data_IF_215235402524
#
_entry.id   IF_215235402524
#
_cell.length_a   1.000
_cell.length_b   1.000
_cell.length_c   1.000
_cell.angle_alpha   90.00
_cell.angle_beta   90.00
_cell.angle_gamma   90.00
#
_symmetry.space_group_name_H-M   'P 1'
#
loop_
_entity.id
_entity.type
_entity.pdbx_description
1 polymer ?
#
# COMPACT_ATOMS: atom_id res chain seq x y z
N UNK A 1 61.76 7.16 31.25
CA UNK A 1 60.32 5.89 31.17
C UNK A 1 59.54 6.88 30.38
N UNK A 2 58.91 6.69 29.23
CA UNK A 2 58.56 7.09 28.09
C UNK A 2 56.90 7.19 28.39
N UNK A 3 55.62 8.22 28.63
CA UNK A 3 54.20 7.71 27.99
C UNK A 3 53.75 8.57 26.79
N UNK A 4 53.11 7.51 26.31
CA UNK A 4 53.00 7.81 24.91
C UNK A 4 51.64 8.39 24.98
N UNK A 5 51.03 9.67 24.68
CA UNK A 5 50.11 10.55 24.44
C UNK A 5 49.42 9.86 22.89
N UNK A 6 47.88 9.73 22.92
CA UNK A 6 47.34 9.09 21.67
C UNK A 6 46.13 9.98 21.38
N UNK A 7 46.19 11.04 21.16
CA UNK A 7 45.38 11.96 21.18
C UNK A 7 45.49 12.21 19.10
N UNK A 8 44.36 11.26 18.60
CA UNK A 8 44.14 11.32 17.45
C UNK A 8 42.86 10.32 16.78
N UNK A 9 42.01 10.32 17.15
CA UNK A 9 40.42 9.88 16.70
C UNK A 9 40.03 10.93 15.85
N UNK A 10 39.95 11.03 14.58
CA UNK A 10 39.38 11.94 13.43
C UNK A 10 37.68 11.18 13.18
N UNK A 11 36.66 12.02 12.61
CA UNK A 11 35.79 12.14 12.79
C UNK A 11 34.66 10.81 12.11
N UNK A 12 33.98 9.97 12.72
CA UNK A 12 33.33 8.72 11.70
C UNK A 12 32.61 9.31 10.85
N UNK A 13 32.95 8.97 9.27
CA UNK A 13 32.66 9.45 7.95
C UNK A 13 31.29 8.64 7.17
N UNK A 14 30.52 8.11 8.45
CA UNK A 14 29.23 7.18 8.78
C UNK A 14 28.26 7.72 9.00
N UNK A 15 27.38 8.50 8.65
CA UNK A 15 26.26 8.44 8.90
C UNK A 15 24.79 9.53 7.72
N UNK A 16 25.62 8.80 6.38
CA UNK A 16 24.88 9.65 4.97
C UNK A 16 24.01 8.36 4.27
N UNK A 17 24.38 7.05 4.90
CA UNK A 17 23.67 6.04 4.05
C UNK A 17 22.32 5.42 4.55
N UNK A 18 22.20 5.60 5.68
CA UNK A 18 20.56 5.16 6.54
C UNK A 18 19.75 5.19 5.96
N UNK A 19 19.70 6.83 5.48
CA UNK A 19 18.82 7.11 4.75
C UNK A 19 17.97 6.69 3.51
N UNK A 20 18.87 6.32 2.48
CA UNK A 20 18.40 5.55 0.80
C UNK A 20 18.26 4.20 1.23
N UNK A 21 18.78 3.24 2.25
CA UNK A 21 18.17 2.01 2.71
C UNK A 21 16.97 1.72 3.33
N UNK A 22 16.46 3.07 4.01
CA UNK A 22 15.27 2.67 4.46
C UNK A 22 14.09 3.17 3.74
N UNK A 23 14.32 4.13 2.49
CA UNK A 23 13.45 4.22 1.24
C UNK A 23 13.14 2.81 0.44
N UNK A 24 14.50 2.43 -0.01
CA UNK A 24 14.45 1.26 -0.93
C UNK A 24 13.72 0.18 -0.30
N UNK A 25 13.61 0.05 1.45
CA UNK A 25 13.15 -1.10 1.94
C UNK A 25 11.73 -1.31 1.87
N UNK A 26 10.94 0.15 1.93
CA UNK A 26 9.51 0.52 1.94
C UNK A 26 8.98 0.18 0.23
N UNK A 27 9.81 0.42 -0.26
CA UNK A 27 9.30 0.15 -1.83
C UNK A 27 9.41 -1.16 -2.72
N UNK A 28 10.06 -1.96 -1.67
CA UNK A 28 10.64 -3.25 -1.81
C UNK A 28 9.40 -3.92 -1.65
N UNK A 29 9.42 -3.71 -0.04
CA UNK A 29 7.64 -4.18 0.48
C UNK A 29 6.63 -3.90 -0.16
N UNK A 30 6.37 -3.03 -0.86
CA UNK A 30 5.73 -2.31 -1.43
C UNK A 30 4.99 -3.76 -2.64
N UNK A 31 6.50 -3.71 -3.39
CA UNK A 31 6.28 -4.21 -4.44
C UNK A 31 6.18 -6.00 -4.47
N UNK A 32 6.34 -6.93 -3.46
CA UNK A 32 6.37 -7.91 -2.83
C UNK A 32 5.22 -8.26 -2.44
N UNK A 33 3.91 -7.67 -2.79
CA UNK A 33 2.73 -8.35 -2.01
C UNK A 33 2.07 -8.53 -3.17
N UNK A 34 1.94 -9.84 -3.76
CA UNK A 34 0.73 -10.69 -4.57
C UNK A 34 -0.47 -11.08 -3.47
N UNK A 35 -1.13 -9.88 -4.12
CA UNK A 35 -3.08 -10.81 -3.87
C UNK A 35 -2.77 -11.75 -3.16
N UNK A 36 -3.12 -12.20 -1.89
CA UNK A 36 -3.55 -12.86 -1.00
C UNK A 36 -4.91 -12.77 -1.01
N UNK A 37 -5.73 -13.99 -1.51
CA UNK A 37 -7.26 -14.47 -1.70
C UNK A 37 -7.25 -15.50 -0.71
N UNK A 38 -7.60 -14.55 0.46
CA UNK A 38 -8.26 -15.31 1.62
C UNK A 38 -9.08 -13.83 2.29
N UNK A 39 -10.51 -13.55 1.60
CA UNK A 39 -11.08 -12.39 1.57
C UNK A 39 -11.76 -11.89 2.79
N UNK A 40 -11.16 -12.55 4.03
CA UNK A 40 -11.33 -11.24 5.34
C UNK A 40 -10.41 -11.18 6.41
N UNK A 41 -9.50 -12.56 6.33
CA UNK A 41 -8.13 -12.07 6.49
C UNK A 41 -6.92 -10.91 5.80
N UNK A 42 -7.07 -11.28 4.36
CA UNK A 42 -6.36 -10.33 3.93
C UNK A 42 -7.45 -9.41 3.97
N UNK A 43 -8.56 -8.91 4.20
CA UNK A 43 -8.71 -7.47 3.93
C UNK A 43 -8.35 -6.51 5.26
N UNK A 44 -8.23 -7.36 6.25
CA UNK A 44 -8.33 -7.07 7.67
C UNK A 44 -6.05 -6.92 7.81
N UNK A 45 -5.67 -7.92 7.36
CA UNK A 45 -4.12 -7.91 7.33
C UNK A 45 -3.97 -6.76 6.47
N UNK A 46 -4.59 -6.28 5.00
CA UNK A 46 -4.10 -5.12 4.22
C UNK A 46 -4.58 -3.60 5.26
N UNK A 47 -5.79 -3.76 6.36
CA UNK A 47 -6.14 -2.40 6.51
C UNK A 47 -4.85 -2.57 7.70
N UNK A 48 -4.20 -3.53 8.53
CA UNK A 48 -3.16 -3.89 9.74
C UNK A 48 -2.13 -3.16 8.99
N UNK A 49 -1.88 -3.55 7.95
CA UNK A 49 -0.06 -2.98 7.01
C UNK A 49 -0.54 -1.99 6.72
N UNK A 50 -1.64 -1.50 6.15
CA UNK A 50 -1.64 0.09 6.12
C UNK A 50 -1.68 1.16 6.86
N UNK A 51 -2.30 0.90 7.93
CA UNK A 51 -2.01 1.41 9.23
C UNK A 51 -1.09 1.54 9.98
N UNK A 52 -0.22 0.33 10.19
CA UNK A 52 1.14 0.16 10.60
C UNK A 52 2.13 0.64 9.55
N UNK A 53 1.90 1.20 7.95
CA UNK A 53 2.33 1.75 7.38
C UNK A 53 2.07 3.41 7.49
N UNK A 54 1.23 4.00 7.81
CA UNK A 54 1.13 5.30 7.99
C UNK A 54 1.35 5.83 9.42
N UNK A 55 1.50 4.69 10.48
CA UNK A 55 1.71 5.16 11.96
C UNK A 55 3.85 5.31 11.54
N UNK A 56 3.78 4.78 10.58
CA UNK A 56 5.52 4.63 10.68
C UNK A 56 6.07 5.87 9.81
N UNK A 57 5.12 6.73 9.06
CA UNK A 57 5.53 7.60 8.31
C UNK A 57 6.10 8.78 9.59
N UNK A 58 7.58 9.19 9.08
CA UNK A 58 8.33 10.18 10.13
C UNK A 58 8.03 11.58 9.19
N UNK A 59 8.42 11.67 7.87
CA UNK A 59 8.95 12.82 6.79
C UNK A 59 7.78 13.23 5.90
N UNK A 60 7.61 14.66 5.58
CA UNK A 60 6.58 14.83 4.76
C UNK A 60 6.27 14.13 3.62
N UNK A 61 7.81 14.08 3.09
CA UNK A 61 7.85 13.65 1.67
C UNK A 61 7.43 11.59 1.69
N UNK A 62 7.65 10.93 2.86
CA UNK A 62 7.26 10.01 2.83
C UNK A 62 5.56 9.28 2.72
N UNK A 63 5.29 10.65 4.28
CA UNK A 63 3.70 10.99 3.79
C UNK A 63 2.86 11.11 2.22
N UNK A 64 3.23 11.94 1.53
CA UNK A 64 3.00 12.38 -0.02
C UNK A 64 2.68 11.16 -0.99
N UNK A 65 4.53 10.39 -1.07
CA UNK A 65 4.72 9.64 -1.35
C UNK A 65 3.37 8.28 -0.80
N UNK A 66 3.42 7.84 0.01
CA UNK A 66 2.23 7.09 0.27
C UNK A 66 1.32 7.44 0.19
N UNK A 67 0.59 8.54 0.53
CA UNK A 67 -0.67 9.26 -0.07
C UNK A 67 -0.73 9.16 -2.22
N UNK A 68 -0.03 9.56 -2.43
CA UNK A 68 -0.28 8.93 -4.02
C UNK A 68 0.15 7.58 -4.19
N UNK A 69 0.34 6.91 -3.87
CA UNK A 69 0.23 5.16 -3.70
C UNK A 69 -0.59 5.01 -3.17
N UNK A 70 -1.56 4.73 -2.57
CA UNK A 70 -2.73 4.69 -1.97
C UNK A 70 -3.71 5.29 -2.97
N UNK A 71 -3.62 6.37 -3.20
CA UNK A 71 -4.75 7.12 -4.52
C UNK A 71 -4.81 6.57 -5.30
N UNK A 72 -3.25 6.29 -6.17
CA UNK A 72 -3.20 5.34 -7.67
C UNK A 72 -4.08 4.25 -7.47
N UNK A 73 -3.38 3.30 -6.10
CA UNK A 73 -4.42 1.82 -6.27
C UNK A 73 -5.72 1.81 -5.98
N UNK A 74 -6.04 2.58 -5.28
CA UNK A 74 -7.74 2.49 -5.28
C UNK A 74 -8.63 3.15 -6.31
N UNK A 75 -7.71 4.38 -7.43
CA UNK A 75 -8.32 4.17 -8.31
C UNK A 75 -8.28 3.37 -9.27
N UNK A 76 -7.04 2.53 -9.48
CA UNK A 76 -6.93 1.31 -9.76
C UNK A 76 -8.06 -0.21 -9.82
N UNK A 77 -8.42 0.05 -8.52
CA UNK A 77 -8.84 -1.00 -7.94
C UNK A 77 -10.36 -1.09 -8.48
N UNK A 78 -11.14 0.52 -8.72
CA UNK A 78 -11.93 1.05 -8.83
C UNK A 78 -12.27 0.92 -10.44
N UNK A 79 -11.35 1.15 -11.44
CA UNK A 79 -11.56 1.10 -12.83
C UNK A 79 -11.40 -0.53 -13.28
N UNK A 80 -10.73 -1.17 -12.49
CA UNK A 80 -10.73 -2.61 -12.48
C UNK A 80 -12.57 -3.44 -11.87
N UNK A 81 -13.07 -2.79 -11.59
CA UNK A 81 -14.35 -3.43 -10.84
C UNK A 81 -15.34 -2.97 -11.81
N UNK A 82 -14.98 -1.39 -11.95
CA UNK A 82 -16.22 -1.08 -13.55
C UNK A 82 -15.99 -1.64 -14.71
N UNK A 83 -14.62 -1.91 -15.17
CA UNK A 83 -14.38 -3.14 -16.06
C UNK A 83 -15.28 -4.06 -15.78
N UNK A 84 -15.07 -5.44 -14.77
CA UNK A 84 -15.57 -6.20 -14.37
C UNK A 84 -17.41 -6.06 -14.47
N UNK A 85 -17.56 -5.22 -14.08
CA UNK A 85 -19.20 -4.87 -14.28
C UNK A 85 -19.92 -4.60 -15.77
N UNK A 86 -18.64 -3.93 -16.31
CA UNK A 86 -19.14 -4.31 -18.06
C UNK A 86 -19.04 -5.49 -18.44
N UNK A 87 -18.36 -6.08 -18.28
CA UNK A 87 -18.09 -7.33 -18.67
C UNK A 87 -19.36 -8.35 -18.47
N UNK A 88 -19.49 -7.83 -17.18
CA UNK A 88 -20.84 -8.92 -16.09
C UNK A 88 -22.07 -8.95 -17.02
N UNK A 89 -22.18 -7.13 -17.55
CA UNK A 89 -22.96 -6.46 -18.23
C UNK A 89 -23.60 -7.38 -19.79
N UNK A 90 -22.01 -7.51 -20.44
CA UNK A 90 -22.32 -7.96 -21.76
C UNK A 90 -22.69 -9.08 -22.08
N UNK A 91 -22.60 -10.26 -20.87
CA UNK A 91 -22.96 -11.63 -20.53
C UNK A 91 -24.31 -11.73 -21.52
N UNK A 92 -25.28 -12.80 -22.35
CA UNK A 92 -25.96 -12.77 -22.41
C UNK A 92 -26.90 -13.80 -21.61
N UNK A 93 -28.27 -13.32 -21.43
CA UNK A 93 -29.01 -13.43 -20.73
C UNK A 93 -29.84 -15.33 -20.55
N UNK A 94 -29.05 -15.77 -21.73
CA UNK A 94 -30.14 -16.95 -21.93
C UNK A 94 -28.76 -18.13 -21.92
N UNK A 95 -27.54 -17.37 -21.41
CA UNK A 95 -26.41 -18.65 -21.11
C UNK A 95 -26.76 -19.79 -20.15
N UNK A 96 -26.26 -20.78 -19.37
CA UNK A 96 -26.16 -21.28 -18.67
C UNK A 96 -25.17 -21.06 -17.86
N UNK A 97 -24.27 -20.14 -18.18
CA UNK A 97 -23.24 -19.58 -16.93
C UNK A 97 -23.57 -18.51 -16.25
N UNK A 98 -24.64 -18.81 -15.83
CA UNK A 98 -25.25 -17.68 -14.39
C UNK A 98 -24.53 -17.76 -13.80
N UNK A 99 -23.53 -18.54 -13.16
CA UNK A 99 -22.20 -18.38 -12.05
C UNK A 99 -20.95 -17.34 -12.49
N UNK A 100 -20.99 -17.42 -14.34
CA UNK A 100 -19.32 -16.24 -14.68
C UNK A 100 -20.11 -14.62 -14.28
N UNK A 101 -21.23 -14.84 -15.11
CA UNK A 101 -21.81 -12.97 -14.53
C UNK A 101 -21.97 -13.00 -13.27
N UNK A 102 -22.15 -13.99 -12.44
CA UNK A 102 -21.95 -13.70 -10.84
C UNK A 102 -20.30 -13.49 -9.99
N UNK A 103 -19.78 -14.32 -10.72
CA UNK A 103 -18.34 -14.44 -10.41
C UNK A 103 -17.87 -13.09 -10.52
N UNK A 104 -17.83 -12.64 -12.07
CA UNK A 104 -17.43 -11.28 -11.94
C UNK A 104 -17.82 -9.68 -10.74
N UNK A 105 -19.28 -10.15 -10.70
CA UNK A 105 -19.95 -9.19 -9.49
C UNK A 105 -19.23 -9.33 -8.73
N UNK A 106 -18.66 -10.61 -8.06
CA UNK A 106 -17.95 -11.34 -6.88
C UNK A 106 -17.26 -10.34 -6.83
N UNK A 107 -15.93 -10.60 -7.93
CA UNK A 107 -14.62 -10.42 -7.85
C UNK A 107 -14.73 -8.30 -7.77
N UNK A 108 -15.67 -7.52 -8.78
CA UNK A 108 -15.99 -6.50 -8.84
C UNK A 108 -16.35 -5.25 -7.44
N UNK A 109 -16.84 -6.22 -6.53
CA UNK A 109 -17.52 -5.81 -5.01
C UNK A 109 -16.02 -6.18 -4.27
N UNK A 110 -15.35 -7.10 -4.67
CA UNK A 110 -13.73 -7.20 -3.61
C UNK A 110 -13.36 -5.87 -4.02
N UNK A 111 -13.23 -5.90 -5.09
CA UNK A 111 -12.18 -4.53 -5.33
C UNK A 111 -12.65 -3.03 -5.16
N UNK A 112 -13.72 -3.21 -5.01
CA UNK A 112 -14.48 -1.58 -4.47
C UNK A 112 -14.49 -1.86 -2.92
N UNK A 113 -14.29 -2.63 -2.23
CA UNK A 113 -14.20 -3.19 -0.32
C UNK A 113 -12.48 -2.72 -0.53
N UNK A 114 -11.63 -3.26 -1.22
CA UNK A 114 -10.14 -3.21 -0.98
C UNK A 114 -9.87 -1.12 -1.36
N UNK A 115 -10.82 -1.03 -2.84
CA UNK A 115 -10.80 0.68 -2.89
C UNK A 115 -11.20 1.40 -1.68
N UNK A 116 -11.90 0.88 -1.03
CA UNK A 116 -12.81 1.87 -0.07
C UNK A 116 -11.42 1.67 1.18
N UNK A 117 -11.05 0.82 1.67
CA UNK A 117 -9.81 0.24 2.32
C UNK A 117 -8.57 1.79 1.72
N UNK A 118 -8.50 1.66 0.93
CA UNK A 118 -7.23 2.78 0.62
C UNK A 118 -7.76 4.20 0.92
N UNK A 119 -9.12 4.45 0.30
CA UNK A 119 -9.88 5.70 0.59
C UNK A 119 -9.75 5.97 2.06
N UNK A 120 -10.16 4.49 3.28
CA UNK A 120 -10.28 5.19 4.57
C UNK A 120 -8.77 5.58 4.97
N UNK A 121 -7.28 5.12 4.51
CA UNK A 121 -5.69 4.99 4.97
C UNK A 121 -5.95 6.54 4.39
N UNK A 122 -6.26 6.75 2.98
CA UNK A 122 -6.17 8.28 2.82
C UNK A 122 -6.80 9.41 3.65
N UNK A 123 -7.58 9.62 4.31
CA UNK A 123 -8.62 10.14 4.69
C UNK A 123 -7.71 9.71 6.03
N UNK A 124 -7.17 9.22 6.62
CA UNK A 124 -6.59 9.21 8.15
C UNK A 124 -5.52 9.77 8.07
N UNK A 125 -4.97 9.79 6.63
CA UNK A 125 -3.65 10.08 6.80
C UNK A 125 -3.81 11.70 6.70
N UNK A 126 -4.91 12.64 5.82
CA UNK A 126 -4.61 13.49 5.68
C UNK A 126 -5.01 14.12 7.20
N UNK A 127 -5.99 13.30 7.91
CA UNK A 127 -6.05 13.90 9.46
C UNK A 127 -4.92 14.03 10.07
N UNK A 128 -3.87 13.53 10.05
CA UNK A 128 -2.37 13.15 11.01
C UNK A 128 -1.74 14.51 10.24
N UNK A 129 -1.82 14.29 9.26
CA UNK A 129 -1.57 15.94 8.73
C UNK A 129 -1.57 17.01 8.57
N UNK A 130 -2.71 17.24 9.29
CA UNK A 130 -3.37 18.47 9.40
C UNK A 130 -3.30 18.99 11.18
N UNK A 131 -3.06 17.82 12.13
CA UNK A 131 -2.44 18.15 13.63
C UNK A 131 -0.65 18.55 13.43
#
# INVERSE_FOLDING_TARGET
>A
MHAPDRRRMGPNHYMKLNRFASLCGIVFFLFLSPFSLASFSAEEEARLTEKALVESLSTPEQKDLVRRYLQNLAKKKRNEAAHLRELASAEPKLSPLSGRKKKLLDMAEQLDREASIHEETLRNLAAISAN
#
